data_IF_181754618021
#
_entry.id   IF_181754618021
#
_cell.length_a   1.000
_cell.length_b   1.000
_cell.length_c   1.000
_cell.angle_alpha   90.00
_cell.angle_beta   90.00
_cell.angle_gamma   90.00
#
_symmetry.space_group_name_H-M   'P 1'
#
loop_
_entity.id
_entity.type
_entity.pdbx_description
1 polymer ?
#
# COMPACT_ATOMS: atom_id res chain seq x y z
N UNK A 1 26.83 6.54 -0.18
CA UNK A 1 26.12 5.71 -1.00
C UNK A 1 25.66 4.67 0.38
N UNK A 2 24.20 4.35 0.84
CA UNK A 2 24.02 3.24 2.33
C UNK A 2 24.43 1.81 1.64
N UNK A 3 25.21 1.17 2.87
CA UNK A 3 26.05 -0.18 2.34
C UNK A 3 25.00 -1.04 2.18
N UNK A 4 23.45 -0.78 3.25
CA UNK A 4 22.56 -1.46 4.04
C UNK A 4 21.02 -1.59 2.93
N UNK A 5 21.09 -0.59 1.99
CA UNK A 5 20.17 -0.69 0.85
C UNK A 5 20.66 -1.54 -0.01
N UNK A 6 21.68 -0.96 -0.67
CA UNK A 6 22.48 -2.30 -1.81
C UNK A 6 22.37 -3.98 -1.29
N UNK A 7 22.94 -3.92 -0.02
CA UNK A 7 22.75 -5.23 0.17
C UNK A 7 21.45 -6.08 0.14
N UNK A 8 20.65 -5.24 0.59
CA UNK A 8 18.71 -5.47 0.63
C UNK A 8 18.48 -5.83 -1.06
N UNK A 9 19.04 -5.26 -1.68
CA UNK A 9 18.56 -5.21 -3.06
C UNK A 9 19.46 -6.49 -3.69
N UNK A 10 20.50 -6.77 -3.34
CA UNK A 10 21.30 -7.86 -3.82
C UNK A 10 20.78 -9.27 -3.12
N UNK A 11 20.50 -9.13 -1.74
CA UNK A 11 19.69 -9.92 -1.69
C UNK A 11 18.40 -10.75 -1.80
N UNK A 12 17.50 -10.02 -2.19
CA UNK A 12 16.21 -9.96 -3.00
C UNK A 12 16.76 -10.72 -4.80
N UNK A 13 17.97 -10.00 -5.62
CA UNK A 13 18.20 -10.63 -6.54
C UNK A 13 18.92 -11.62 -6.68
N UNK A 14 19.59 -12.35 -5.41
CA UNK A 14 20.04 -13.85 -5.45
C UNK A 14 18.93 -14.62 -5.17
N UNK A 15 18.03 -14.09 -3.87
CA UNK A 15 16.71 -14.95 -4.06
C UNK A 15 16.44 -15.41 -5.27
N UNK A 16 15.85 -14.93 -5.83
CA UNK A 16 15.12 -14.55 -7.30
C UNK A 16 15.64 -15.35 -8.17
N UNK A 17 17.14 -15.18 -8.02
CA UNK A 17 17.95 -16.23 -9.45
C UNK A 17 18.08 -17.10 -8.61
N UNK A 18 18.40 -17.88 -7.33
CA UNK A 18 18.12 -19.11 -6.39
C UNK A 18 16.44 -19.81 -7.24
N UNK A 19 15.72 -18.87 -6.84
CA UNK A 19 14.34 -19.45 -7.24
C UNK A 19 13.80 -19.69 -8.95
N UNK A 20 14.61 -19.25 -10.27
CA UNK A 20 14.84 -19.54 -11.22
C UNK A 20 15.62 -20.58 -11.89
N UNK A 21 16.74 -20.34 -11.10
CA UNK A 21 17.96 -22.10 -11.10
C UNK A 21 16.85 -23.14 -10.78
N UNK A 22 16.41 -23.32 -9.58
CA UNK A 22 15.77 -24.14 -9.18
C UNK A 22 14.10 -24.78 -10.47
N UNK A 23 13.46 -23.66 -10.53
CA UNK A 23 12.40 -23.85 -11.50
C UNK A 23 13.15 -24.36 -12.69
N UNK A 24 14.63 -23.91 -13.42
CA UNK A 24 15.12 -24.51 -14.58
C UNK A 24 15.57 -25.95 -14.91
N UNK A 25 16.35 -26.59 -12.92
CA UNK A 25 16.45 -27.61 -12.99
C UNK A 25 15.42 -28.68 -12.82
N UNK A 26 14.35 -28.57 -12.67
CA UNK A 26 12.87 -28.84 -12.85
C UNK A 26 12.32 -29.10 -14.35
N UNK A 27 12.52 -28.38 -15.06
CA UNK A 27 11.98 -28.22 -16.30
C UNK A 27 13.17 -28.94 -17.32
N UNK A 28 14.06 -28.92 -16.60
CA UNK A 28 14.82 -29.69 -17.82
C UNK A 28 14.93 -31.13 -17.33
N UNK A 29 14.93 -31.33 -15.86
CA UNK A 29 14.29 -32.79 -15.45
C UNK A 29 13.35 -33.11 -15.87
N UNK A 30 12.19 -32.61 -16.39
CA UNK A 30 11.11 -32.91 -16.75
C UNK A 30 11.59 -32.82 -18.20
N UNK A 31 12.10 -32.31 -18.81
CA UNK A 31 12.34 -32.65 -20.50
C UNK A 31 13.28 -33.94 -20.61
N UNK A 32 14.09 -34.36 -19.82
CA UNK A 32 14.64 -35.60 -19.53
C UNK A 32 14.16 -36.68 -19.08
N UNK A 33 12.78 -36.95 -18.49
CA UNK A 33 12.03 -37.93 -17.97
C UNK A 33 10.79 -37.94 -19.00
N UNK A 34 10.35 -37.60 -19.76
CA UNK A 34 9.45 -37.34 -20.38
C UNK A 34 9.51 -36.78 -21.66
N UNK A 35 9.10 -37.99 -23.00
CA UNK A 35 8.99 -37.57 -24.55
C UNK A 35 7.77 -36.93 -24.56
N UNK A 36 7.01 -36.51 -23.76
CA UNK A 36 5.68 -35.33 -23.97
C UNK A 36 6.32 -34.29 -23.98
N UNK A 37 6.04 -33.48 -25.22
CA UNK A 37 6.21 -31.65 -25.73
C UNK A 37 5.09 -31.24 -24.39
N UNK A 38 4.09 -31.64 -24.15
CA UNK A 38 2.94 -31.27 -23.95
C UNK A 38 3.28 -30.51 -22.28
N UNK A 39 4.13 -31.92 -21.49
CA UNK A 39 4.37 -31.45 -20.34
C UNK A 39 5.34 -30.47 -20.01
N UNK A 40 6.54 -30.36 -20.88
CA UNK A 40 7.53 -29.39 -20.93
C UNK A 40 6.58 -28.29 -20.78
N UNK A 41 5.74 -27.88 -22.15
CA UNK A 41 5.46 -26.68 -22.25
C UNK A 41 4.35 -26.13 -20.82
N UNK A 42 4.13 -26.76 -20.25
CA UNK A 42 3.05 -26.77 -19.08
C UNK A 42 3.89 -26.26 -18.32
N UNK A 43 4.99 -27.03 -17.79
CA UNK A 43 5.90 -27.14 -16.66
C UNK A 43 6.58 -25.45 -16.69
N UNK A 44 6.88 -25.21 -18.05
CA UNK A 44 7.59 -23.93 -18.29
C UNK A 44 6.32 -22.74 -18.06
N UNK A 45 4.82 -22.87 -18.42
CA UNK A 45 4.09 -21.50 -18.14
C UNK A 45 4.24 -21.65 -16.15
N UNK A 46 3.77 -23.14 -15.73
CA UNK A 46 4.08 -23.10 -14.51
C UNK A 46 4.97 -22.44 -13.30
N UNK A 47 6.17 -22.72 -14.23
CA UNK A 47 7.46 -21.70 -13.57
C UNK A 47 7.66 -20.71 -13.74
N UNK A 48 7.24 -19.73 -14.71
CA UNK A 48 6.71 -18.68 -15.14
C UNK A 48 6.03 -18.05 -14.09
N UNK A 49 4.81 -18.66 -13.61
CA UNK A 49 4.18 -17.91 -12.52
C UNK A 49 4.55 -18.41 -11.58
N UNK A 50 5.23 -18.98 -11.17
CA UNK A 50 5.53 -19.66 -9.92
C UNK A 50 6.93 -18.42 -9.65
N UNK A 51 7.53 -18.19 -10.70
CA UNK A 51 8.98 -17.29 -10.39
C UNK A 51 7.93 -15.41 -9.95
N UNK A 52 6.94 -15.68 -10.76
CA UNK A 52 5.96 -14.23 -10.41
C UNK A 52 5.41 -14.00 -8.90
N UNK A 53 5.13 -15.41 -8.75
CA UNK A 53 4.72 -15.34 -6.96
C UNK A 53 5.49 -15.15 -6.05
N UNK A 54 6.48 -15.40 -6.41
CA UNK A 54 7.90 -15.69 -5.29
C UNK A 54 8.74 -14.76 -5.69
N UNK A 55 8.44 -14.09 -6.81
CA UNK A 55 9.23 -12.35 -6.57
C UNK A 55 8.23 -11.25 -5.91
N UNK A 56 6.54 -12.07 -5.86
CA UNK A 56 5.62 -10.85 -5.21
C UNK A 56 6.07 -11.13 -3.38
N UNK A 57 6.30 -12.34 -3.49
CA UNK A 57 6.74 -13.13 -1.53
C UNK A 57 8.12 -12.48 -1.57
N UNK A 58 8.84 -12.39 -2.17
CA UNK A 58 10.32 -11.75 -2.30
C UNK A 58 10.67 -10.33 -1.97
N UNK A 59 9.53 -9.92 -2.38
CA UNK A 59 9.52 -8.45 -2.07
C UNK A 59 8.61 -7.81 -1.45
N UNK A 60 7.80 -8.30 -0.72
CA UNK A 60 6.90 -8.21 0.52
C UNK A 60 8.41 -8.70 1.94
N UNK A 61 8.85 -9.66 1.55
CA UNK A 61 9.53 -9.95 2.84
C UNK A 61 10.57 -8.84 2.92
N UNK A 62 11.88 -8.27 1.80
CA UNK A 62 12.77 -7.94 1.45
C UNK A 62 12.15 -5.96 1.72
N UNK A 63 10.88 -5.82 1.10
CA UNK A 63 10.85 -4.35 0.75
C UNK A 63 9.81 -3.63 1.66
N UNK A 64 8.33 -4.53 1.47
CA UNK A 64 7.33 -3.75 2.06
C UNK A 64 7.50 -4.18 3.97
N UNK A 65 8.33 -5.46 4.10
CA UNK A 65 8.61 -5.74 5.65
C UNK A 65 9.33 -4.57 6.44
N UNK A 66 10.05 -3.55 5.48
CA UNK A 66 10.95 -2.33 5.86
C UNK A 66 9.78 -1.58 6.47
N UNK A 67 8.59 -1.13 5.52
CA UNK A 67 7.73 -0.10 5.77
C UNK A 67 6.78 -1.24 7.11
N UNK A 68 6.35 -1.41 6.84
CA UNK A 68 5.27 -2.11 7.60
C UNK A 68 5.44 -3.02 8.73
N UNK A 69 6.57 -3.37 9.07
CA UNK A 69 7.15 -4.47 10.24
C UNK A 69 8.19 -3.79 11.28
N UNK A 70 9.50 -3.24 10.37
CA UNK A 70 10.65 -2.74 11.32
C UNK A 70 10.08 -1.24 10.96
N UNK A 71 8.85 -0.66 10.61
CA UNK A 71 8.74 0.61 10.88
C UNK A 71 9.96 1.75 10.51
N UNK A 72 10.77 1.73 9.66
CA UNK A 72 11.91 2.10 9.03
C UNK A 72 11.59 3.23 7.55
N UNK A 73 11.11 4.28 8.12
CA UNK A 73 10.62 5.01 6.97
C UNK A 73 11.88 5.48 5.82
N UNK A 74 12.86 6.17 6.76
CA UNK A 74 14.08 6.55 6.21
C UNK A 74 14.66 5.67 5.24
N UNK A 75 15.12 4.20 6.00
CA UNK A 75 15.58 2.99 5.56
C UNK A 75 14.75 2.28 4.07
N UNK A 76 13.44 2.79 4.00
CA UNK A 76 12.37 2.50 2.62
C UNK A 76 12.71 3.63 2.38
N UNK A 77 12.76 4.97 2.18
CA UNK A 77 13.21 5.79 1.01
C UNK A 77 14.30 5.39 0.31
N UNK A 78 15.42 5.50 1.18
CA UNK A 78 16.61 5.01 0.45
C UNK A 78 16.88 4.31 -0.05
N UNK A 79 15.99 2.92 -0.02
CA UNK A 79 16.47 1.92 -0.44
C UNK A 79 15.13 1.84 -2.27
N UNK A 80 13.84 2.45 -1.83
CA UNK A 80 13.39 3.15 -3.37
C UNK A 80 14.05 3.84 -3.90
N UNK A 81 14.60 4.71 -3.54
CA UNK A 81 15.17 5.88 -4.61
C UNK A 81 16.62 4.99 -4.80
N UNK A 82 17.25 4.42 -4.22
CA UNK A 82 18.78 3.04 -4.90
C UNK A 82 18.11 2.23 -5.98
N UNK A 83 16.70 1.61 -5.78
CA UNK A 83 15.93 0.61 -6.41
C UNK A 83 15.53 1.01 -7.52
N UNK A 84 16.71 1.43 -9.00
CA UNK A 84 16.20 1.70 -10.10
C UNK A 84 14.90 1.07 -10.72
N UNK A 85 14.40 -0.48 -10.31
CA UNK A 85 13.95 -0.99 -10.74
C UNK A 85 12.39 -1.15 -9.93
N UNK A 86 12.81 -0.77 -8.92
CA UNK A 86 11.97 -0.75 -7.89
C UNK A 86 11.00 0.65 -7.53
N UNK A 87 12.07 1.62 -8.00
CA UNK A 87 11.89 3.48 -7.79
C UNK A 87 10.48 3.63 -9.31
N UNK A 88 10.20 3.05 -9.99
CA UNK A 88 9.20 3.26 -10.83
C UNK A 88 7.51 2.92 -10.73
N UNK A 89 7.62 2.43 -9.22
CA UNK A 89 6.23 2.00 -9.26
C UNK A 89 5.45 3.24 -8.19
N UNK A 90 4.72 4.07 -8.90
CA UNK A 90 3.91 4.93 -8.17
C UNK A 90 3.29 4.74 -6.92
N UNK A 91 3.07 3.21 -6.84
CA UNK A 91 2.39 2.78 -5.12
C UNK A 91 3.16 2.92 -4.25
N UNK A 92 4.56 3.22 -4.48
CA UNK A 92 5.45 3.31 -3.23
C UNK A 92 6.04 4.46 -3.50
N UNK A 93 6.02 5.52 -4.25
CA UNK A 93 5.88 6.90 -4.08
C UNK A 93 4.65 7.32 -3.35
N UNK A 94 3.51 6.69 -3.52
CA UNK A 94 2.60 7.33 -3.08
C UNK A 94 3.00 7.04 -1.86
N UNK A 95 3.23 5.74 -1.32
CA UNK A 95 3.27 5.37 0.42
C UNK A 95 4.51 6.57 1.20
N UNK A 96 5.47 6.46 0.26
CA UNK A 96 6.21 7.02 0.68
C UNK A 96 6.01 8.79 1.12
N UNK A 97 5.08 9.20 0.10
CA UNK A 97 4.49 10.73 0.23
C UNK A 97 3.86 11.07 1.28
N UNK A 98 3.00 10.30 1.57
CA UNK A 98 2.23 9.61 2.29
C UNK A 98 2.41 9.83 4.09
N UNK A 99 3.42 8.82 4.65
CA UNK A 99 3.86 8.47 5.63
C UNK A 99 5.10 9.31 6.02
N UNK A 100 5.60 10.14 4.42
CA UNK A 100 6.44 11.83 5.16
C UNK A 100 6.28 12.83 5.10
N UNK A 101 4.88 12.81 5.18
CA UNK A 101 4.10 13.96 5.13
C UNK A 101 3.85 15.17 4.01
N UNK A 102 4.13 14.30 3.05
CA UNK A 102 4.08 15.07 1.22
C UNK A 102 3.11 15.00 0.87
N UNK A 103 1.50 15.69 1.35
CA UNK A 103 0.51 15.35 0.86
C UNK A 103 -0.13 15.89 -0.38
N UNK A 104 0.77 16.61 -0.92
CA UNK A 104 0.64 17.04 -2.08
C UNK A 104 1.07 16.32 -3.40
N UNK A 105 2.32 16.05 -2.98
CA UNK A 105 2.56 14.62 -4.08
C UNK A 105 1.58 13.34 -3.46
N UNK A 106 0.99 12.93 -2.71
CA UNK A 106 0.59 11.60 -2.40
C UNK A 106 -0.78 12.26 -3.44
N UNK A 107 -1.56 13.10 -3.09
CA UNK A 107 -3.14 13.77 -3.59
C UNK A 107 -2.52 13.63 -5.33
N UNK A 108 -1.37 14.35 -5.88
CA UNK A 108 -1.26 14.34 -7.21
C UNK A 108 -1.11 12.95 -7.62
N UNK A 109 -0.49 12.00 -6.85
CA UNK A 109 -0.30 10.93 -7.66
C UNK A 109 -1.98 9.84 -7.63
N UNK A 110 -2.88 10.36 -6.62
CA UNK A 110 -4.34 9.59 -6.82
C UNK A 110 -5.11 10.45 -7.47
N UNK A 111 -4.81 11.43 -7.98
CA UNK A 111 -5.66 12.17 -8.78
C UNK A 111 -5.23 11.98 -10.10
N UNK A 112 -4.37 11.75 -10.64
CA UNK A 112 -3.30 11.38 -11.93
C UNK A 112 -3.82 9.47 -12.20
N UNK A 113 -4.06 8.86 -10.80
CA UNK A 113 -4.68 7.48 -11.16
C UNK A 113 -6.30 7.30 -11.08
N UNK A 114 -6.77 8.24 -10.66
CA UNK A 114 -8.28 8.24 -10.59
C UNK A 114 -9.12 8.75 -11.77
N UNK A 115 -8.25 9.47 -12.38
CA UNK A 115 -8.54 9.89 -14.24
C UNK A 115 -8.40 8.65 -14.98
N UNK A 116 -7.05 7.63 -14.86
CA UNK A 116 -6.89 6.52 -15.76
C UNK A 116 -7.77 5.19 -15.72
N UNK A 117 -8.60 4.91 -16.90
CA UNK A 117 -9.74 4.18 -16.51
C UNK A 117 -8.82 2.63 -16.09
N UNK A 118 -7.63 2.69 -16.24
CA UNK A 118 -7.19 1.04 -16.20
C UNK A 118 -6.75 1.07 -14.64
N UNK A 119 -7.11 1.77 -14.07
CA UNK A 119 -7.24 1.55 -12.48
C UNK A 119 -8.56 1.77 -12.17
N UNK A 120 -9.59 1.48 -12.39
CA UNK A 120 -11.09 1.59 -11.73
C UNK A 120 -11.07 0.57 -10.83
N UNK A 121 -10.27 -0.66 -11.16
CA UNK A 121 -10.34 -2.15 -9.76
C UNK A 121 -9.66 -1.49 -8.86
N UNK A 122 -8.89 -0.68 -8.53
CA UNK A 122 -7.94 0.05 -7.32
C UNK A 122 -8.29 1.07 -7.16
N UNK A 123 -9.82 1.98 -7.85
CA UNK A 123 -10.00 3.06 -7.59
C UNK A 123 -10.39 3.26 -5.57
N UNK A 124 -10.95 2.04 -5.33
CA UNK A 124 -11.14 2.31 -3.60
C UNK A 124 -10.04 2.50 -3.11
N UNK A 125 -9.06 1.89 -3.31
CA UNK A 125 -7.26 2.39 -2.87
C UNK A 125 -7.26 3.45 -2.57
N UNK A 126 -6.90 4.28 -3.95
CA UNK A 126 -6.50 5.74 -4.42
C UNK A 126 -7.68 6.47 -3.20
N UNK A 127 -8.67 6.70 -3.29
CA UNK A 127 -10.26 7.13 -3.07
C UNK A 127 -9.79 7.41 -1.27
N UNK A 128 -9.29 5.91 -0.62
CA UNK A 128 -9.15 5.88 0.63
C UNK A 128 -7.72 6.25 0.92
N UNK A 129 -7.22 6.36 0.10
CA UNK A 129 -5.22 7.08 0.48
C UNK A 129 -5.64 9.31 0.65
N UNK A 130 -6.60 9.43 -0.49
CA UNK A 130 -6.89 10.85 -0.64
C UNK A 130 -7.86 11.12 0.44
N UNK A 131 -9.07 10.24 1.39
CA UNK A 131 -9.60 10.54 2.61
C UNK A 131 -8.64 11.12 3.37
N UNK A 132 -7.40 9.81 4.09
CA UNK A 132 -6.80 10.31 4.62
C UNK A 132 -6.04 11.38 4.44
N UNK A 133 -5.84 11.87 3.45
CA UNK A 133 -4.69 12.92 3.50
C UNK A 133 -6.07 14.58 3.22
N UNK A 134 -6.72 14.19 3.16
CA UNK A 134 -7.79 15.61 3.22
C UNK A 134 -8.28 15.91 4.56
N UNK A 135 -8.06 14.53 5.08
CA UNK A 135 -8.74 14.53 6.81
C UNK A 135 -7.11 15.57 7.89
N UNK A 136 -6.13 14.72 7.19
CA UNK A 136 -4.88 14.78 8.06
C UNK A 136 -4.08 16.43 8.18
N UNK A 137 -4.56 17.27 7.11
CA UNK A 137 -4.61 18.34 6.23
C UNK A 137 -5.65 19.40 6.80
N UNK A 138 -6.78 19.05 7.50
CA UNK A 138 -7.70 19.33 7.66
C UNK A 138 -8.98 20.07 6.96
N UNK A 139 -8.76 19.62 5.90
CA UNK A 139 -9.80 20.12 4.04
C UNK A 139 -10.60 18.94 4.11
N UNK A 140 -11.53 19.02 4.88
CA UNK A 140 -12.83 18.72 5.00
C UNK A 140 -14.22 18.69 3.83
N UNK A 141 -13.69 19.92 3.23
CA UNK A 141 -14.33 20.25 2.00
C UNK A 141 -14.16 19.28 1.11
N UNK A 142 -13.14 18.89 0.60
CA UNK A 142 -12.12 17.82 -0.15
C UNK A 142 -12.78 16.12 -0.01
N UNK A 143 -12.30 16.17 1.46
CA UNK A 143 -12.65 15.32 2.41
C UNK A 143 -14.46 14.55 2.25
N UNK A 144 -15.50 15.31 1.98
CA UNK A 144 -16.55 15.09 1.74
C UNK A 144 -16.90 15.09 0.26
N UNK A 145 -16.39 15.82 -0.68
CA UNK A 145 -16.25 15.23 -1.98
C UNK A 145 -15.44 13.93 -2.20
N UNK A 146 -14.73 13.52 -1.47
CA UNK A 146 -13.89 12.13 -2.01
C UNK A 146 -15.22 11.29 -0.75
N UNK A 147 -16.10 10.99 -0.09
CA UNK A 147 -17.12 9.87 0.54
C UNK A 147 -17.77 9.58 -0.42
N UNK A 148 -18.52 10.92 -0.77
CA UNK A 148 -19.19 10.74 -1.82
C UNK A 148 -19.07 10.28 -3.07
N UNK A 149 -17.59 10.72 -3.61
CA UNK A 149 -17.22 9.61 -4.59
C UNK A 149 -16.81 8.24 -4.52
N UNK A 150 -16.32 7.88 -3.20
CA UNK A 150 -16.61 6.92 -2.54
C UNK A 150 -18.19 5.60 -2.47
N UNK A 151 -19.11 6.51 -1.72
CA UNK A 151 -20.27 6.13 -2.08
C UNK A 151 -20.92 5.92 -3.24
N UNK A 152 -20.80 6.68 -4.41
CA UNK A 152 -21.37 6.64 -5.56
C UNK A 152 -20.58 4.96 -6.42
N UNK A 153 -18.96 4.98 -6.12
CA UNK A 153 -18.12 4.03 -6.59
C UNK A 153 -18.79 2.40 -6.17
N UNK A 154 -19.01 2.85 -4.90
CA UNK A 154 -19.26 1.20 -4.21
C UNK A 154 -21.05 0.82 -4.47
N UNK A 155 -21.42 1.57 -4.95
CA UNK A 155 -23.04 1.51 -5.26
C UNK A 155 -23.19 0.96 -6.86
N UNK A 156 -22.40 1.41 -7.40
CA UNK A 156 -22.21 1.04 -9.10
C UNK A 156 -21.22 -0.17 -9.28
N UNK A 157 -20.35 -0.78 -8.31
CA UNK A 157 -19.50 -1.38 -8.36
C UNK A 157 -20.35 -2.73 -7.65
N UNK A 158 -20.17 -4.23 -9.08
CA UNK A 158 -21.24 -5.52 -8.52
C UNK A 158 -20.26 -6.07 -6.89
N UNK A 159 -19.28 -5.42 -6.60
CA UNK A 159 -18.48 -6.02 -5.06
C UNK A 159 -18.45 -4.62 -4.24
N UNK A 160 -19.55 -3.48 -4.12
CA UNK A 160 -19.76 -2.71 -3.18
C UNK A 160 -19.58 -2.80 -1.85
N UNK A 161 -20.59 -3.69 -1.16
CA UNK A 161 -20.86 -4.87 -0.08
C UNK A 161 -19.74 -4.43 0.31
N UNK A 162 -18.23 -5.50 0.03
CA UNK A 162 -17.28 -6.44 -0.09
C UNK A 162 -16.19 -5.58 0.44
N UNK A 163 -16.07 -4.45 -0.65
CA UNK A 163 -15.50 -2.85 -0.27
C UNK A 163 -15.89 -2.19 0.89
N UNK A 164 -17.21 -1.99 1.13
CA UNK A 164 -17.90 -1.04 2.05
C UNK A 164 -17.59 -1.92 3.57
N UNK A 165 -16.83 -2.81 3.43
CA UNK A 165 -16.83 -3.64 4.76
C UNK A 165 -15.59 -3.77 5.07
N UNK A 166 -14.50 -3.49 3.89
CA UNK A 166 -13.59 -3.75 4.05
C UNK A 166 -12.20 -2.74 4.37
N UNK A 167 -13.03 -1.38 3.87
CA UNK A 167 -12.57 -0.22 3.79
C UNK A 167 -13.07 0.79 5.20
N UNK A 168 -12.96 0.23 6.26
CA UNK A 168 -14.47 1.21 7.52
C UNK A 168 -13.82 2.56 7.73
N UNK A 169 -12.68 2.96 7.18
CA UNK A 169 -11.88 4.22 7.48
C UNK A 169 -13.25 4.64 6.86
N UNK A 170 -13.69 4.74 5.89
CA UNK A 170 -15.07 5.81 5.66
C UNK A 170 -16.03 5.53 6.28
N UNK A 171 -16.64 4.98 7.43
CA UNK A 171 -16.95 4.22 8.18
C UNK A 171 -16.82 5.75 9.37
N UNK A 172 -15.59 5.79 9.50
CA UNK A 172 -15.03 6.93 10.50
C UNK A 172 -14.82 8.31 9.46
N UNK A 173 -14.84 8.58 8.56
CA UNK A 173 -15.24 9.74 7.63
C UNK A 173 -16.48 10.03 7.75
N UNK A 174 -17.80 9.19 7.30
CA UNK A 174 -19.14 9.73 7.98
C UNK A 174 -19.22 10.17 8.98
N UNK A 175 -19.08 9.01 10.40
CA UNK A 175 -19.30 9.61 11.60
C UNK A 175 -18.29 10.93 12.38
N UNK A 176 -17.18 11.01 11.56
CA UNK A 176 -16.48 12.12 11.78
C UNK A 176 -17.38 13.82 11.39
N UNK A 177 -17.43 13.60 9.79
CA UNK A 177 -18.03 14.91 8.64
C UNK A 177 -19.64 15.06 9.97
N UNK A 178 -20.10 14.15 10.28
CA UNK A 178 -21.28 13.89 11.01
C UNK A 178 -21.14 14.34 12.66
N UNK A 179 -20.32 14.34 13.11
CA UNK A 179 -19.70 14.49 14.75
C UNK A 179 -20.18 13.83 15.58
N UNK A 180 -20.30 12.58 14.73
CA UNK A 180 -20.84 11.09 15.61
C UNK A 180 -19.49 10.45 16.44
N UNK A 181 -18.79 11.66 16.69
CA UNK A 181 -17.48 11.16 17.43
C UNK A 181 -17.54 9.66 18.21
N UNK A 182 -18.95 9.44 19.52
CA UNK A 182 -19.42 8.67 20.35
C UNK A 182 -19.28 7.29 19.50
N UNK A 183 -20.14 7.06 18.07
CA UNK A 183 -20.16 6.00 17.51
C UNK A 183 -18.56 5.59 16.72
N UNK A 184 -17.83 6.74 16.17
CA UNK A 184 -16.38 6.69 15.80
C UNK A 184 -15.94 5.56 16.82
N UNK A 185 -15.40 6.10 18.03
CA UNK A 185 -14.90 5.58 19.26
C UNK A 185 -15.54 4.52 19.75
N UNK A 186 -16.66 3.91 19.92
CA UNK A 186 -17.06 2.53 19.68
C UNK A 186 -16.69 1.66 18.55
N UNK A 187 -16.56 2.24 17.84
CA UNK A 187 -16.09 1.37 16.13
C UNK A 187 -14.68 1.12 15.98
N UNK A 188 -13.95 1.84 16.65
CA UNK A 188 -12.58 1.98 16.40
C UNK A 188 -11.90 0.94 18.13
N UNK A 189 -12.71 1.36 18.89
CA UNK A 189 -12.31 0.11 20.15
C UNK A 189 -12.10 -1.00 19.95
N UNK A 190 -13.52 -1.22 19.63
CA UNK A 190 -13.71 -2.60 18.90
C UNK A 190 -12.48 -3.38 18.31
N UNK A 191 -12.31 -2.61 16.97
CA UNK A 191 -11.31 -2.93 16.37
C UNK A 191 -9.91 -2.94 16.76
N UNK A 192 -9.84 -2.11 17.71
CA UNK A 192 -8.11 -1.96 18.74
C UNK A 192 -8.01 -3.21 19.08
N UNK A 193 -9.38 -3.90 19.93
CA UNK A 193 -9.39 -4.54 20.94
C UNK A 193 -9.46 -6.06 20.12
N UNK A 194 -10.28 -6.16 19.35
CA UNK A 194 -9.97 -7.46 18.15
C UNK A 194 -8.78 -7.75 17.55
N UNK A 195 -7.90 -6.47 17.12
CA UNK A 195 -6.38 -6.27 16.71
C UNK A 195 -5.62 -7.22 17.87
N UNK A 196 -5.51 -6.72 18.80
CA UNK A 196 -4.83 -6.61 19.99
C UNK A 196 -4.67 -8.25 20.52
N UNK A 197 -5.80 -9.13 19.88
CA UNK A 197 -6.10 -10.88 20.30
C UNK A 197 -4.82 -11.35 18.69
N UNK A 198 -4.22 -10.63 17.71
CA UNK A 198 -3.59 -10.98 16.92
C UNK A 198 -2.03 -11.69 16.56
N UNK A 199 -1.52 -11.37 17.17
CA UNK A 199 -0.03 -12.16 17.23
C UNK A 199 0.59 -11.34 15.61
N UNK A 200 -0.40 -11.83 14.55
CA UNK A 200 0.64 -11.95 12.99
C UNK A 200 0.33 -10.99 12.65
N UNK A 201 -0.37 -9.70 13.27
CA UNK A 201 -0.56 -8.55 12.75
C UNK A 201 0.58 -7.21 12.73
N UNK A 202 0.53 -6.69 11.27
CA UNK A 202 1.56 -5.62 10.38
C UNK A 202 1.51 -4.61 11.38
N UNK A 203 2.45 -4.38 11.63
CA UNK A 203 2.46 -3.11 12.50
C UNK A 203 2.48 -1.73 12.00
N UNK A 204 2.61 -1.48 11.05
CA UNK A 204 1.89 0.02 10.20
C UNK A 204 0.51 -0.19 9.99
N UNK A 205 -0.43 -1.35 10.46
CA UNK A 205 -2.18 -1.12 9.70
C UNK A 205 -2.56 -1.22 12.18
N UNK A 206 -1.52 -1.65 13.02
CA UNK A 206 -1.55 -1.28 14.21
C UNK A 206 -1.53 0.06 14.40
N UNK A 207 -0.99 0.95 13.90
CA UNK A 207 0.05 2.22 14.32
C UNK A 207 -1.51 3.05 13.33
N UNK A 208 -1.87 2.74 12.61
CA UNK A 208 -2.98 3.47 11.69
C UNK A 208 -3.82 3.25 12.45
N UNK A 209 -4.54 1.82 13.14
CA UNK A 209 -5.71 2.43 13.83
C UNK A 209 -5.54 3.09 14.91
N UNK A 210 -4.51 2.66 15.70
CA UNK A 210 -4.25 3.32 17.05
C UNK A 210 -4.51 4.68 16.68
N UNK A 211 -3.73 5.65 15.95
CA UNK A 211 -4.02 7.09 15.84
C UNK A 211 -5.28 6.94 15.39
N UNK A 212 -6.14 6.60 14.82
CA UNK A 212 -7.64 6.77 14.44
C UNK A 212 -8.35 6.81 15.61
N UNK A 213 -8.45 5.69 16.54
CA UNK A 213 -8.88 5.57 17.72
C UNK A 213 -8.23 6.35 19.00
N UNK A 214 -6.95 6.92 18.57
CA UNK A 214 -6.64 7.93 19.73
C UNK A 214 -7.28 9.27 19.27
N UNK A 215 -7.44 10.28 18.17
CA UNK A 215 -8.60 11.16 17.83
C UNK A 215 -10.05 10.71 17.68
N UNK A 216 -10.45 9.78 17.80
CA UNK A 216 -11.74 9.23 18.17
C UNK A 216 -11.91 9.99 19.98
N UNK A 217 -10.66 8.85 21.09
CA UNK A 217 -10.97 9.36 22.34
C UNK A 217 -11.00 10.84 22.20
N UNK A 218 -9.72 11.75 21.86
CA UNK A 218 -9.29 12.91 21.74
C UNK A 218 -10.86 14.11 21.71
N UNK A 219 -11.79 13.65 20.30
CA UNK A 219 -12.88 14.46 20.27
C UNK A 219 -13.89 13.99 20.97
N UNK A 220 -13.94 12.86 21.53
CA UNK A 220 -15.06 12.45 23.14
C UNK A 220 -14.60 13.35 24.02
N UNK A 221 -13.57 13.72 24.18
CA UNK A 221 -12.70 14.24 25.79
C UNK A 221 -12.16 13.39 26.83
N UNK A 222 -11.66 12.08 26.29
CA UNK A 222 -11.11 10.93 26.61
C UNK A 222 -10.30 11.30 26.48
N UNK A 223 -9.22 12.10 27.23
CA UNK A 223 -7.65 12.71 27.18
C UNK A 223 -6.86 12.21 27.56
N UNK A 224 -7.14 10.93 28.68
CA UNK A 224 -6.28 10.47 29.19
C UNK A 224 -6.23 8.84 28.11
N UNK A 225 -7.07 8.32 27.88
CA UNK A 225 -6.90 7.32 27.01
C UNK A 225 -6.32 7.61 25.35
N UNK A 226 -6.45 8.87 24.82
CA UNK A 226 -5.81 9.52 23.74
C UNK A 226 -4.69 9.89 23.91
N UNK A 227 -4.03 10.25 25.17
CA UNK A 227 -2.56 11.00 25.32
C UNK A 227 -1.75 9.11 25.50
N UNK A 228 -2.31 7.92 25.88
CA UNK A 228 -1.61 6.86 26.49
C UNK A 228 -1.39 6.45 24.89
N UNK A 229 -2.59 6.52 23.90
CA UNK A 229 -2.99 5.95 22.57
C UNK A 229 -1.61 7.32 21.62
N UNK A 230 -1.40 7.94 21.42
CA UNK A 230 -0.95 9.31 21.04
C UNK A 230 0.77 8.79 21.09
N UNK A 231 0.85 8.50 22.81
CA UNK A 231 2.70 8.58 23.24
C UNK A 231 2.53 6.60 22.52
N UNK A 232 2.18 5.93 22.33
CA UNK A 232 2.21 4.56 21.80
C UNK A 232 2.38 4.57 20.38
N UNK A 233 2.02 5.52 19.69
CA UNK A 233 2.31 6.11 17.93
C UNK A 233 3.36 6.32 17.96
N UNK A 234 4.10 6.99 18.44
CA UNK A 234 4.89 7.97 18.48
C UNK A 234 6.04 7.29 18.65
N UNK A 235 5.92 6.24 19.79
CA UNK A 235 7.28 5.17 20.48
C UNK A 235 7.35 4.35 18.90
N UNK A 236 6.21 3.84 18.43
CA UNK A 236 6.12 2.63 17.34
C UNK A 236 6.19 3.12 16.41
N UNK A 237 6.27 4.16 15.54
CA UNK A 237 6.40 4.83 14.54
C UNK A 237 6.83 6.50 14.58
N UNK A 238 8.39 6.86 15.43
CA UNK A 238 8.53 7.24 15.50
C UNK A 238 9.00 8.80 14.20
N UNK A 239 9.58 8.50 12.89
CA UNK A 239 9.70 8.38 12.24
C UNK A 239 8.63 8.75 10.60
N UNK A 240 7.70 8.24 10.95
CA UNK A 240 6.20 8.76 10.28
C UNK A 240 5.42 9.68 10.91
N UNK A 241 4.82 10.28 9.82
CA UNK A 241 4.20 11.43 9.97
C UNK A 241 2.85 11.27 11.21
N UNK A 242 2.41 9.78 11.24
CA UNK A 242 1.70 9.65 12.58
C UNK A 242 2.07 10.32 13.53
N UNK A 243 3.23 10.00 13.94
CA UNK A 243 3.89 10.79 15.25
C UNK A 243 4.20 12.24 15.23
N UNK A 244 4.59 13.14 14.47
CA UNK A 244 4.10 14.66 14.77
C UNK A 244 2.98 15.04 14.59
N UNK A 245 2.00 14.46 13.94
CA UNK A 245 0.51 14.67 14.06
C UNK A 245 -0.05 14.31 15.95
N UNK A 246 0.45 13.13 16.10
CA UNK A 246 0.21 12.69 17.52
C UNK A 246 0.84 13.70 18.26
N UNK A 247 1.86 14.52 18.46
CA UNK A 247 2.63 15.34 19.06
C UNK A 247 1.68 16.69 19.15
N UNK A 248 1.02 17.28 17.99
CA UNK A 248 0.45 18.16 17.95
C UNK A 248 -0.99 18.27 18.37
N UNK A 249 -1.57 16.59 18.90
CA UNK A 249 -2.49 16.22 19.38
C UNK A 249 -2.04 16.35 20.79
N UNK A 250 -1.39 16.06 21.26
CA UNK A 250 -0.75 16.17 22.73
C UNK A 250 -0.73 17.63 23.07
N UNK A 251 0.04 18.50 22.48
CA UNK A 251 0.11 19.37 22.47
C UNK A 251 -1.11 20.36 22.71
N UNK A 252 -2.05 19.95 21.71
CA UNK A 252 -3.25 20.53 21.97
C UNK A 252 -4.21 20.15 23.09
N UNK A 253 -4.09 18.98 23.70
CA UNK A 253 -4.66 18.25 25.24
C UNK A 253 -3.46 19.24 26.10
N UNK A 254 -2.43 19.56 26.25
CA UNK A 254 -2.00 20.23 27.19
C UNK A 254 -2.05 21.42 27.71
N UNK A 255 -2.35 22.39 26.29
CA UNK A 255 -2.74 23.58 26.56
C UNK A 255 -4.53 23.91 26.16
N UNK A 256 -5.11 22.40 26.34
CA UNK A 256 -6.33 22.45 26.67
C UNK A 256 -7.35 23.63 25.26
N UNK A 257 -6.79 23.24 23.91
CA UNK A 257 -6.94 24.00 22.38
C UNK A 257 -7.46 22.54 22.22
N UNK A 258 -8.10 23.19 21.02
CA UNK A 258 -8.54 22.37 19.57
C UNK A 258 -7.26 22.37 18.66
N UNK A 259 -7.18 20.80 18.49
CA UNK A 259 -6.11 20.72 17.54
C UNK A 259 -7.17 21.35 16.30
N UNK A 260 -6.28 22.12 15.26
CA UNK A 260 -6.50 22.78 14.08
C UNK A 260 -5.34 22.49 13.04
N UNK A 261 -5.81 21.20 12.00
CA UNK A 261 -4.96 20.94 11.06
C UNK A 261 -4.48 22.41 10.02
N UNK A 262 -3.04 21.71 9.77
CA UNK A 262 -2.64 22.91 9.15
C UNK A 262 -2.65 22.70 7.85
N UNK A 263 -3.42 24.11 7.21
CA UNK A 263 -4.05 23.71 6.17
C UNK A 263 -2.63 23.93 4.96
N UNK A 264 -2.73 23.11 3.95
CA UNK A 264 -1.42 23.56 2.92
C UNK A 264 -2.03 23.68 1.92
N UNK A 265 -1.19 24.94 1.36
CA UNK A 265 -1.43 25.04 -0.23
C UNK A 265 -1.21 23.79 -1.02
N UNK A 266 -2.48 23.36 -1.84
CA UNK A 266 -2.61 22.16 -2.58
C UNK A 266 -1.17 22.99 -4.27
N UNK A 267 -0.15 22.32 -4.38
CA UNK A 267 0.83 22.53 -5.89
C UNK A 267 0.18 22.24 -6.51
N UNK A 268 -0.46 22.62 -7.90
CA UNK A 268 -1.42 22.20 -8.87
C UNK A 268 0.24 21.48 -10.15
N UNK A 269 1.49 22.17 -9.72
CA UNK A 269 2.10 21.64 -10.49
C UNK A 269 2.39 20.03 -10.65
N UNK A 270 2.60 18.92 -11.94
CA UNK A 270 2.42 18.18 -11.95
C UNK A 270 3.95 17.28 -12.64
N UNK A 271 4.63 18.08 -12.65
CA UNK A 271 6.03 18.31 -12.84
C UNK A 271 7.05 17.05 -12.83
N UNK A 272 6.93 17.02 -11.23
CA UNK A 272 7.76 16.15 -10.50
C UNK A 272 6.93 14.80 -10.08
N UNK A 273 6.36 14.65 -10.84
CA UNK A 273 5.73 13.17 -10.53
C UNK A 273 6.45 11.99 -11.56
N UNK A 274 7.04 11.35 -10.72
CA UNK A 274 7.71 10.07 -11.91
C UNK A 274 7.12 9.30 -12.71
N UNK A 275 7.14 9.65 -14.09
CA UNK A 275 6.21 8.81 -15.02
C UNK A 275 6.91 7.99 -15.17
N UNK A 276 5.95 6.62 -14.99
CA UNK A 276 6.26 5.14 -15.19
C UNK A 276 6.38 4.79 -16.66
N UNK A 277 8.44 4.99 -17.16
CA UNK A 277 8.48 4.55 -18.24
C UNK A 277 7.70 3.51 -18.66
N UNK A 278 7.42 3.11 -19.68
CA UNK A 278 5.97 2.05 -19.97
C UNK A 278 7.26 0.87 -20.26
N UNK A 279 6.28 -0.28 -19.72
CA UNK A 279 6.70 -1.20 -19.65
C UNK A 279 6.64 -2.61 -20.77
N UNK A 280 6.70 -1.99 -22.08
CA UNK A 280 6.47 -2.66 -23.82
C UNK A 280 7.57 -3.84 -23.58
N UNK A 281 8.84 -3.61 -23.87
CA UNK A 281 9.76 -4.45 -23.73
C UNK A 281 9.38 -5.79 -22.88
N UNK A 282 9.08 -5.40 -21.84
CA UNK A 282 8.47 -6.63 -21.04
C UNK A 282 7.09 -7.39 -21.32
N UNK A 283 6.42 -6.48 -21.76
CA UNK A 283 5.21 -7.41 -22.50
C UNK A 283 5.26 -7.91 -23.75
N UNK A 284 6.33 -7.57 -24.75
CA UNK A 284 6.78 -7.99 -25.45
C UNK A 284 7.40 -9.61 -25.60
N UNK A 285 8.34 -9.82 -24.56
CA UNK A 285 8.66 -10.81 -24.22
C UNK A 285 7.78 -12.04 -23.57
N UNK A 286 6.79 -11.45 -22.52
CA UNK A 286 5.90 -12.71 -22.15
C UNK A 286 5.29 -12.76 -23.86
N UNK A 287 4.93 -11.82 -24.63
CA UNK A 287 4.15 -11.97 -25.67
C UNK A 287 4.80 -13.19 -26.03
N UNK A 288 5.90 -12.73 -26.84
CA UNK A 288 7.28 -14.22 -27.51
C UNK A 288 7.05 -15.35 -26.77
N UNK A 289 7.02 -15.08 -25.43
CA UNK A 289 7.30 -16.58 -24.68
C UNK A 289 5.80 -17.22 -24.81
N UNK A 290 4.89 -16.27 -24.65
CA UNK A 290 3.39 -17.22 -24.99
C UNK A 290 3.26 -17.73 -26.16
N UNK A 291 3.52 -17.04 -27.02
CA UNK A 291 3.29 -17.30 -28.76
C UNK A 291 4.25 -18.54 -29.19
N UNK A 292 5.66 -18.45 -28.56
CA UNK A 292 6.04 -20.27 -28.70
C UNK A 292 5.20 -20.76 -27.97
N UNK A 293 4.84 -21.12 -27.04
CA UNK A 293 4.38 -21.96 -26.34
C UNK A 293 3.06 -22.59 -27.05
N UNK A 294 1.93 -21.69 -27.75
CA UNK A 294 1.08 -21.73 -28.32
C UNK A 294 1.77 -22.30 -29.88
N UNK A 295 2.53 -21.89 -30.28
CA UNK A 295 2.87 -22.62 -31.77
C UNK A 295 3.53 -23.87 -31.32
N UNK A 296 4.18 -24.23 -30.51
CA UNK A 296 4.00 -25.71 -29.61
C UNK A 296 3.59 -26.71 -29.35
N UNK A 297 2.14 -25.97 -28.86
CA UNK A 297 0.92 -27.07 -28.51
C UNK A 297 0.22 -27.24 -29.69
N UNK A 298 0.27 -26.84 -31.01
CA UNK A 298 -0.47 -26.75 -32.08
C UNK A 298 0.31 -27.70 -33.11
N UNK A 299 1.44 -27.44 -33.17
CA UNK A 299 2.60 -28.60 -33.45
C UNK A 299 2.40 -30.09 -32.96
N UNK A 300 2.59 -29.74 -31.65
CA UNK A 300 2.07 -31.62 -31.12
C UNK A 300 0.96 -32.41 -31.25
N UNK A 301 -0.34 -30.98 -32.20
CA UNK A 301 -1.51 -32.13 -32.38
C UNK A 301 -1.78 -32.27 -33.48
N UNK A 302 -1.02 -31.97 -34.41
CA UNK A 302 -0.93 -32.10 -35.68
C UNK A 302 0.52 -33.09 -36.17
N UNK A 303 0.81 -34.03 -35.17
CA UNK A 303 1.52 -34.94 -35.45
C UNK A 303 1.00 -36.42 -34.74
#
# INVERSE_FOLDING_TARGET
MNYNAKSIINKYRLSLIGVGVVFAIITILLLYLTDNYFVYYLSLLVAVLSIKIFGMILYNKFFNSILTTEMNLPKYIDLIETGKIISNNLLEHLYIAYYSGDYNKAINICNLKLENKKYEKYKHFYLLMLARCYFEIGDFESLSKVNEMFKSFIATNKNGNKIKEKFIYFKFVEFYLLSEFSAAKELYEKIYLGQKKNQNKIKLNDVSVKFTYAICCYKCGDFDKATELFNDVIATAPAFRYSELSKRYLEAIENSNEYIPEQITLDTDMSNIPVPKSRKIIKIIYAIVFLVIIIGLISSVIV
#
